data_IF_678839060422
#
_entry.id   IF_678839060422
#
_cell.length_a   1.000
_cell.length_b   1.000
_cell.length_c   1.000
_cell.angle_alpha   90.00
_cell.angle_beta   90.00
_cell.angle_gamma   90.00
#
_symmetry.space_group_name_H-M   'P 1'
#
loop_
_entity.id
_entity.type
_entity.pdbx_description
1 polymer ?
#
# COMPACT_ATOMS: atom_id res chain seq x y z
N UNK A 1 13.14 -29.18 32.42
CA UNK A 1 11.93 -28.12 32.15
C UNK A 1 12.68 -28.50 30.79
N UNK A 2 11.89 -29.57 30.39
CA UNK A 2 12.57 -29.79 28.58
C UNK A 2 11.93 -29.09 27.58
N UNK A 3 11.93 -28.23 26.85
CA UNK A 3 11.66 -27.55 25.75
C UNK A 3 11.69 -28.36 24.44
N UNK A 4 10.29 -28.98 24.43
CA UNK A 4 9.72 -29.70 23.50
C UNK A 4 10.12 -28.89 22.28
N UNK A 5 11.01 -29.02 21.43
CA UNK A 5 11.55 -27.93 20.23
C UNK A 5 11.35 -28.53 19.05
N UNK A 6 10.07 -29.54 18.63
CA UNK A 6 9.66 -30.22 17.41
C UNK A 6 8.13 -30.13 17.31
N UNK A 7 7.20 -29.05 17.54
CA UNK A 7 6.48 -28.78 17.06
C UNK A 7 5.80 -28.78 15.64
N UNK A 8 6.21 -30.01 15.27
CA UNK A 8 5.69 -29.90 13.19
C UNK A 8 3.90 -29.93 13.23
N UNK A 9 4.22 -28.66 12.24
CA UNK A 9 3.21 -28.10 11.95
C UNK A 9 2.18 -29.12 10.96
N UNK A 10 0.96 -28.78 11.69
CA UNK A 10 0.01 -30.29 11.18
C UNK A 10 0.10 -29.65 10.02
N UNK A 11 0.17 -31.13 9.06
CA UNK A 11 -0.31 -30.68 7.43
C UNK A 11 -1.22 -29.78 6.75
N UNK A 12 -2.63 -29.87 7.60
CA UNK A 12 -3.42 -28.94 7.39
C UNK A 12 -3.49 -27.64 7.90
N UNK A 13 -2.44 -26.84 9.03
CA UNK A 13 -1.70 -25.86 9.53
C UNK A 13 -1.06 -25.29 8.13
N UNK A 14 -0.52 -25.83 7.84
CA UNK A 14 0.28 -25.70 6.63
C UNK A 14 -0.34 -25.37 5.40
N UNK A 15 -1.34 -25.85 4.94
CA UNK A 15 -2.44 -25.64 3.83
C UNK A 15 -2.94 -24.42 4.25
N UNK A 16 -3.47 -23.97 5.02
CA UNK A 16 -4.06 -22.62 5.62
C UNK A 16 -3.54 -21.32 5.71
N UNK A 17 -2.05 -21.84 6.15
CA UNK A 17 -0.97 -20.93 6.03
C UNK A 17 -0.42 -20.22 4.28
N UNK A 18 -0.38 -21.23 3.61
CA UNK A 18 0.02 -20.92 2.56
C UNK A 18 -1.61 -20.40 1.49
N UNK A 19 -2.85 -21.00 1.63
CA UNK A 19 -3.93 -20.06 1.22
C UNK A 19 -4.07 -18.71 2.16
N UNK A 20 -3.54 -18.53 2.91
CA UNK A 20 -3.85 -17.19 3.80
C UNK A 20 -2.74 -16.14 2.96
N UNK A 21 -1.33 -16.45 3.11
CA UNK A 21 -0.59 -16.66 2.05
C UNK A 21 -1.02 -15.78 0.82
N UNK A 22 -1.26 -16.32 0.40
CA UNK A 22 -2.14 -16.54 -1.69
C UNK A 22 -2.67 -15.30 -1.45
N UNK A 23 -4.16 -15.39 -0.51
CA UNK A 23 -5.27 -14.44 -0.83
C UNK A 23 -4.44 -13.22 -0.17
N UNK A 24 -3.97 -12.83 0.83
CA UNK A 24 -3.03 -11.95 1.23
C UNK A 24 -2.21 -11.00 0.06
N UNK A 25 -1.46 -11.88 -0.65
CA UNK A 25 -0.67 -11.17 -1.57
C UNK A 25 -1.82 -10.53 -2.56
N UNK A 26 -2.59 -11.88 -3.23
CA UNK A 26 -3.49 -10.97 -3.76
C UNK A 26 -4.25 -9.82 -3.70
N UNK A 27 -4.31 -9.39 -2.55
CA UNK A 27 -5.36 -8.50 -2.04
C UNK A 27 -4.38 -7.26 -1.93
N UNK A 28 -2.84 -7.80 -1.60
CA UNK A 28 -1.85 -6.15 -1.48
C UNK A 28 -2.04 -6.36 -2.92
N UNK A 29 -1.72 -7.01 -3.79
CA UNK A 29 -1.51 -6.45 -4.89
C UNK A 29 -2.83 -5.85 -5.85
N UNK A 30 -3.95 -5.87 -5.93
CA UNK A 30 -5.01 -5.12 -6.21
C UNK A 30 -5.33 -3.99 -5.77
N UNK A 31 -4.89 -4.16 -3.89
CA UNK A 31 -5.06 -2.40 -3.31
C UNK A 31 -4.07 -1.53 -3.86
N UNK A 32 -2.68 -1.94 -4.06
CA UNK A 32 -1.71 -1.19 -4.55
C UNK A 32 -2.34 -0.93 -5.84
N UNK A 33 -2.47 -1.62 -6.99
CA UNK A 33 -3.08 -0.86 -8.63
C UNK A 33 -3.95 -0.14 -8.31
N UNK A 34 -5.26 -0.14 -7.32
CA UNK A 34 -6.24 0.49 -7.30
C UNK A 34 -5.88 1.89 -6.70
N UNK A 35 -5.15 2.05 -5.63
CA UNK A 35 -4.73 2.79 -4.71
C UNK A 35 -3.47 4.02 -5.54
N UNK A 36 -2.69 2.89 -6.35
CA UNK A 36 -1.55 3.96 -7.03
C UNK A 36 -2.20 4.33 -8.98
N UNK A 37 -3.68 3.62 -9.11
CA UNK A 37 -3.97 4.09 -10.45
C UNK A 37 -4.76 5.26 -9.76
N UNK A 38 -5.50 5.24 -8.67
CA UNK A 38 -6.31 7.15 -8.24
C UNK A 38 -5.39 7.64 -8.30
N UNK A 39 -3.71 7.52 -7.95
CA UNK A 39 -2.93 8.36 -7.13
C UNK A 39 -2.17 8.70 -9.08
N UNK A 40 -2.05 8.07 -9.75
CA UNK A 40 -1.59 8.38 -11.25
C UNK A 40 -2.73 9.29 -11.66
N UNK A 41 -3.51 9.16 -12.08
CA UNK A 41 -4.54 9.16 -12.91
C UNK A 41 -5.24 10.54 -12.77
N UNK A 42 -5.46 11.03 -11.02
CA UNK A 42 -5.56 12.11 -10.17
C UNK A 42 -4.24 13.19 -10.99
N UNK A 43 -3.28 12.73 -10.74
CA UNK A 43 -2.20 13.96 -11.16
C UNK A 43 -2.27 13.91 -12.53
N UNK A 44 -2.53 13.30 -13.46
CA UNK A 44 -2.64 12.98 -14.79
C UNK A 44 -3.47 14.02 -15.20
N UNK A 45 -4.96 14.06 -14.67
CA UNK A 45 -5.95 14.56 -14.92
C UNK A 45 -5.63 15.99 -14.31
N UNK A 46 -4.79 16.44 -13.63
CA UNK A 46 -4.93 17.68 -13.14
C UNK A 46 -3.55 18.50 -14.14
N UNK A 47 -3.09 17.48 -14.66
CA UNK A 47 -1.86 18.08 -15.31
C UNK A 47 -2.55 18.27 -16.72
N UNK A 48 -3.49 17.62 -17.55
CA UNK A 48 -4.14 18.33 -18.23
C UNK A 48 -5.20 19.37 -18.19
N UNK A 49 -5.90 19.48 -17.40
CA UNK A 49 -6.68 20.14 -16.62
C UNK A 49 -5.75 21.66 -17.13
N UNK A 50 -4.56 21.89 -16.37
CA UNK A 50 -4.16 23.40 -16.21
C UNK A 50 -2.98 23.07 -17.97
N UNK A 51 -3.31 21.92 -18.92
CA UNK A 51 -2.91 22.10 -20.34
C UNK A 51 -1.56 21.65 -20.39
N UNK A 52 -1.03 20.82 -19.06
CA UNK A 52 0.27 20.74 -19.45
C UNK A 52 0.17 19.39 -20.18
N UNK A 53 0.91 19.48 -21.18
CA UNK A 53 1.22 18.13 -22.09
C UNK A 53 2.49 17.24 -21.34
N UNK A 54 1.70 16.02 -21.36
CA UNK A 54 2.00 14.78 -20.65
C UNK A 54 1.83 13.34 -21.11
N UNK A 55 2.61 12.45 -20.64
CA UNK A 55 2.98 11.13 -21.24
C UNK A 55 2.45 10.15 -19.95
N UNK A 56 1.89 9.43 -20.11
CA UNK A 56 1.70 8.56 -18.58
C UNK A 56 1.86 6.92 -18.93
N UNK A 57 2.79 6.86 -18.39
CA UNK A 57 3.83 5.41 -18.31
C UNK A 57 3.60 4.50 -17.46
N UNK A 58 4.16 3.25 -17.10
CA UNK A 58 3.17 2.24 -15.85
C UNK A 58 3.76 2.64 -15.04
N UNK A 59 4.67 3.32 -14.91
CA UNK A 59 5.97 3.62 -13.29
C UNK A 59 5.59 5.48 -13.06
N UNK A 60 5.20 6.02 -13.60
CA UNK A 60 5.77 7.48 -13.88
C UNK A 60 4.82 8.21 -14.86
N UNK A 61 4.46 9.32 -14.20
CA UNK A 61 3.50 10.94 -15.16
C UNK A 61 4.46 11.36 -15.62
N UNK A 62 5.15 11.25 -16.68
CA UNK A 62 6.04 12.02 -17.88
C UNK A 62 5.64 13.76 -18.56
N UNK A 63 5.60 14.91 -17.39
CA UNK A 63 5.64 16.03 -18.38
C UNK A 63 6.94 16.56 -19.33
N UNK A 64 5.84 16.78 -20.18
CA UNK A 64 6.90 16.98 -21.60
C UNK A 64 6.86 18.90 -21.65
N UNK A 65 6.92 19.74 -20.41
CA UNK A 65 7.08 20.90 -20.38
C UNK A 65 8.65 21.36 -19.77
N UNK A 66 9.44 21.96 -20.51
CA UNK A 66 10.46 22.47 -19.56
C UNK A 66 10.63 22.85 -17.76
N UNK A 67 11.56 22.53 -17.01
CA UNK A 67 11.63 22.98 -15.75
C UNK A 67 11.12 24.56 -15.73
N UNK A 68 11.82 25.47 -16.33
CA UNK A 68 11.24 26.88 -16.40
C UNK A 68 10.10 27.31 -16.52
N UNK A 69 9.20 26.38 -17.08
CA UNK A 69 7.85 26.58 -17.55
C UNK A 69 7.04 26.51 -16.56
N UNK A 70 7.39 25.43 -15.35
CA UNK A 70 6.83 25.32 -14.02
C UNK A 70 6.53 26.68 -13.37
N UNK A 71 4.99 26.57 -13.16
CA UNK A 71 4.59 28.03 -12.48
C UNK A 71 4.28 27.05 -10.46
N UNK A 72 4.11 27.76 -9.76
CA UNK A 72 4.27 27.57 -8.36
C UNK A 72 2.59 26.72 -8.39
N UNK A 73 1.70 27.57 -8.71
CA UNK A 73 0.29 26.89 -8.34
C UNK A 73 -0.16 25.75 -9.20
N UNK A 74 0.76 24.93 -10.86
CA UNK A 74 0.46 24.00 -11.24
C UNK A 74 1.53 23.34 -10.53
N UNK A 75 2.55 23.12 -10.06
CA UNK A 75 3.48 22.60 -9.11
C UNK A 75 2.51 21.73 -8.34
N UNK A 76 2.47 23.23 -7.25
CA UNK A 76 1.43 22.23 -6.05
C UNK A 76 0.06 21.44 -6.51
N UNK A 77 -0.52 21.66 -7.39
CA UNK A 77 -1.45 21.59 -7.74
C UNK A 77 -1.27 19.53 -8.01
N UNK A 78 -0.31 20.06 -9.23
CA UNK A 78 -0.28 18.57 -10.19
C UNK A 78 0.37 17.33 -8.90
N UNK A 79 1.46 17.86 -8.41
CA UNK A 79 2.09 16.93 -7.77
C UNK A 79 1.47 16.90 -6.52
N UNK A 80 0.41 17.50 -5.90
CA UNK A 80 0.02 17.36 -5.03
C UNK A 80 -1.57 16.83 -5.12
N UNK A 81 -2.66 16.79 -5.70
CA UNK A 81 -3.23 16.32 -6.19
C UNK A 81 -3.35 14.55 -5.60
N UNK A 82 -2.69 13.99 -6.30
CA UNK A 82 -2.57 12.37 -6.08
C UNK A 82 -2.37 12.08 -4.59
N UNK A 83 -1.46 12.52 -4.08
CA UNK A 83 -1.20 12.62 -2.28
C UNK A 83 -2.65 12.79 -1.49
N UNK A 84 -3.04 13.94 -2.35
CA UNK A 84 -4.38 14.09 -1.62
C UNK A 84 -5.29 13.45 -1.59
N UNK A 85 -5.74 12.76 -2.69
CA UNK A 85 -6.77 12.04 -3.00
C UNK A 85 -6.35 10.86 -2.57
N UNK A 86 -5.14 9.91 -2.34
CA UNK A 86 -4.87 9.07 -1.90
C UNK A 86 -4.53 9.16 -0.02
N UNK A 87 -5.17 10.56 0.37
CA UNK A 87 -5.01 10.70 1.70
C UNK A 87 -6.79 10.47 1.88
N UNK A 88 -7.82 10.93 1.13
CA UNK A 88 -8.92 10.36 1.16
C UNK A 88 -9.61 9.23 0.92
N UNK A 89 -8.65 8.48 -0.15
CA UNK A 89 -8.73 6.74 -0.38
C UNK A 89 -8.76 5.86 0.86
N UNK A 90 -7.55 6.17 1.50
CA UNK A 90 -7.21 6.12 2.68
C UNK A 90 -7.98 6.12 4.51
N UNK A 91 -8.35 7.20 4.02
CA UNK A 91 -9.21 7.68 5.40
C UNK A 91 -10.61 6.94 4.63
N UNK A 92 -10.70 6.55 3.51
CA UNK A 92 -12.47 6.09 3.20
C UNK A 92 -12.48 4.45 3.59
N UNK A 93 -11.15 4.03 2.78
CA UNK A 93 -10.70 2.65 3.35
C UNK A 93 -10.80 2.38 4.54
N UNK A 94 -10.28 3.18 5.46
CA UNK A 94 -10.14 2.69 6.84
C UNK A 94 -11.78 3.22 7.60
N UNK A 95 -12.23 3.69 7.26
CA UNK A 95 -13.84 4.17 7.35
C UNK A 95 -14.72 3.09 7.01
N UNK A 96 -14.58 2.64 5.98
CA UNK A 96 -14.71 1.48 5.43
C UNK A 96 -14.88 -0.15 6.07
N UNK A 97 -13.32 0.14 6.57
CA UNK A 97 -13.53 -0.92 7.62
C UNK A 97 -13.99 -1.19 8.75
N UNK A 98 -13.95 -0.38 9.05
CA UNK A 98 -13.97 -0.23 10.62
C UNK A 98 -15.71 -0.08 11.03
N UNK A 99 -16.68 0.80 9.88
CA UNK A 99 -17.88 0.68 10.03
C UNK A 99 -18.76 -0.56 9.71
N UNK A 100 -18.37 -1.31 8.61
CA UNK A 100 -19.01 -2.29 7.55
C UNK A 100 -17.87 -3.31 7.29
N UNK A 101 -16.63 -3.55 7.42
CA UNK A 101 -15.78 -4.45 7.39
C UNK A 101 -15.44 -5.50 8.52
N UNK A 102 -14.88 -4.85 9.70
CA UNK A 102 -14.39 -5.64 10.85
C UNK A 102 -15.59 -6.56 11.28
N UNK A 103 -16.98 -6.39 11.44
CA UNK A 103 -18.29 -6.90 11.80
C UNK A 103 -18.37 -8.54 10.63
N UNK A 104 -18.33 -8.14 9.43
CA UNK A 104 -18.68 -8.58 8.11
C UNK A 104 -17.70 -10.38 8.16
N UNK A 105 -18.06 -11.31 7.63
CA UNK A 105 -17.04 -12.42 6.92
C UNK A 105 -16.76 -11.92 5.64
N UNK A 106 -15.40 -12.52 5.34
CA UNK A 106 -15.16 -12.48 3.81
C UNK A 106 -13.83 -11.24 3.99
N UNK A 107 -13.32 -11.41 2.92
CA UNK A 107 -12.25 -10.98 2.50
C UNK A 107 -11.84 -8.95 2.13
N UNK A 108 -12.85 -9.08 1.84
CA UNK A 108 -13.43 -7.14 1.72
C UNK A 108 -12.73 -6.37 2.88
N UNK A 109 -12.67 -6.85 3.83
CA UNK A 109 -11.86 -6.22 5.08
C UNK A 109 -10.18 -6.34 4.84
N UNK A 110 -10.36 -7.33 4.41
CA UNK A 110 -8.08 -7.66 4.47
C UNK A 110 -8.38 -6.72 2.83
N UNK A 111 -9.03 -6.52 2.25
CA UNK A 111 -8.78 -5.43 1.25
C UNK A 111 -9.30 -4.44 1.16
N UNK A 112 -10.09 -3.45 2.39
CA UNK A 112 -9.60 -2.42 2.94
C UNK A 112 -8.35 -2.08 3.53
N UNK A 113 -8.42 -3.43 4.17
CA UNK A 113 -7.22 -2.73 5.11
C UNK A 113 -5.88 -2.24 4.77
N UNK A 114 -5.59 -3.10 3.13
CA UNK A 114 -3.97 -3.17 2.56
C UNK A 114 -4.74 -2.00 1.13
N UNK A 115 -6.18 -1.13 1.10
CA UNK A 115 -6.11 -0.22 0.65
C UNK A 115 -5.81 0.99 1.38
N UNK A 116 -6.03 0.97 2.63
CA UNK A 116 -5.96 1.97 3.04
C UNK A 116 -4.21 2.03 3.49
N UNK A 117 -3.77 1.26 3.64
CA UNK A 117 -2.01 1.08 3.97
C UNK A 117 -1.40 1.66 2.72
N UNK A 118 -1.51 0.77 1.45
CA UNK A 118 -1.50 1.35 0.53
C UNK A 118 -1.45 2.51 -0.20
N UNK A 119 -2.76 3.29 0.23
CA UNK A 119 -3.17 4.94 -0.13
C UNK A 119 -2.21 6.06 1.08
N UNK A 120 -2.26 5.38 2.37
CA UNK A 120 -1.55 5.96 3.11
C UNK A 120 0.31 6.41 2.91
N UNK A 121 0.84 5.47 2.21
CA UNK A 121 2.06 4.68 2.26
C UNK A 121 2.43 5.90 0.91
N UNK A 122 1.25 6.23 0.15
CA UNK A 122 1.42 6.84 -1.35
C UNK A 122 1.79 8.18 -0.99
N UNK A 123 1.59 8.50 0.13
CA UNK A 123 1.72 10.25 0.88
C UNK A 123 2.52 10.51 1.81
N UNK A 124 2.38 9.47 2.55
CA UNK A 124 4.05 9.50 3.73
C UNK A 124 5.11 8.72 3.49
N UNK A 125 5.12 7.61 2.39
CA UNK A 125 5.74 6.72 1.85
C UNK A 125 6.42 7.65 0.79
N UNK A 126 5.50 8.16 0.22
CA UNK A 126 5.78 9.03 -1.06
C UNK A 126 7.22 10.33 -0.72
N UNK A 127 6.12 10.92 0.51
CA UNK A 127 6.91 12.77 0.70
C UNK A 127 8.56 11.87 1.29
N UNK A 128 8.91 10.82 1.87
CA UNK A 128 10.05 9.89 2.46
C UNK A 128 10.92 9.68 1.28
N UNK A 129 10.39 8.81 0.19
CA UNK A 129 11.23 8.28 -1.20
C UNK A 129 11.25 9.97 -1.49
N UNK A 130 10.33 10.66 -2.09
CA UNK A 130 10.16 11.81 -2.65
C UNK A 130 11.52 12.85 -2.11
N UNK A 131 11.74 12.78 -0.74
CA UNK A 131 12.57 13.66 0.05
C UNK A 131 14.07 13.09 -0.69
N UNK A 132 14.17 11.22 -0.52
CA UNK A 132 15.54 10.69 -1.22
C UNK A 132 15.72 10.99 -2.90
N UNK A 133 14.54 11.26 -3.65
CA UNK A 133 14.85 11.26 -5.05
C UNK A 133 14.71 12.26 -5.39
N UNK A 134 14.25 13.52 -4.90
CA UNK A 134 13.63 14.81 -4.86
C UNK A 134 12.48 14.92 -6.73
N UNK A 135 11.67 13.61 -5.87
CA UNK A 135 10.53 13.40 -7.02
C UNK A 135 9.13 13.18 -6.55
N UNK A 136 8.23 13.52 -7.26
CA UNK A 136 7.35 13.55 -6.96
C UNK A 136 6.55 14.46 -6.15
N UNK A 137 5.75 13.64 -4.56
CA UNK A 137 5.56 15.18 -4.09
C UNK A 137 6.19 15.61 -2.78
N UNK A 138 7.33 15.56 -2.93
CA UNK A 138 8.32 16.52 -2.48
C UNK A 138 8.58 18.20 -3.18
N UNK A 139 7.88 18.12 -4.23
CA UNK A 139 8.11 19.37 -4.86
C UNK A 139 6.61 20.15 -4.38
N UNK A 140 5.61 19.75 -3.70
CA UNK A 140 4.98 20.58 -2.66
C UNK A 140 5.31 21.16 -1.94
N UNK A 141 5.93 20.74 -0.60
CA UNK A 141 6.43 21.49 0.15
C UNK A 141 7.72 22.35 0.02
N UNK A 142 8.38 22.29 -1.15
CA UNK A 142 9.54 22.37 -1.59
C UNK A 142 8.91 23.80 -2.07
N UNK A 143 8.35 23.80 -3.32
CA UNK A 143 7.61 25.09 -3.60
C UNK A 143 6.55 25.99 -3.07
N UNK A 144 5.54 25.22 -2.02
CA UNK A 144 5.14 25.89 -0.92
C UNK A 144 6.07 26.64 0.09
N UNK A 145 7.24 26.45 0.30
CA UNK A 145 8.25 26.57 1.56
C UNK A 145 9.51 27.27 0.78
N UNK A 146 8.86 28.11 0.07
CA UNK A 146 10.82 28.61 -0.95
C UNK A 146 11.62 29.07 -0.28
N UNK A 147 11.52 29.84 0.78
CA UNK A 147 12.53 30.17 1.64
C UNK A 147 13.00 29.27 2.55
N UNK A 148 12.40 28.06 3.13
CA UNK A 148 12.78 26.95 3.79
C UNK A 148 13.43 26.05 2.42
N UNK A 149 13.96 26.58 1.43
CA UNK A 149 15.24 25.06 1.10
C UNK A 149 14.58 24.03 0.72
N UNK A 150 15.23 22.73 1.01
CA UNK A 150 15.23 21.67 1.43
C UNK A 150 15.19 21.56 2.73
N UNK A 151 15.23 22.29 3.34
CA UNK A 151 15.01 21.57 4.98
C UNK A 151 13.21 21.23 5.48
N UNK A 152 12.58 22.07 5.03
CA UNK A 152 11.13 21.74 5.03
C UNK A 152 10.55 21.07 4.60
N UNK A 153 10.78 20.03 3.41
CA UNK A 153 10.78 18.63 2.87
C UNK A 153 11.06 17.89 3.29
N UNK A 154 12.36 17.77 3.68
CA UNK A 154 13.01 16.55 4.82
C UNK A 154 12.33 16.33 5.80
N UNK A 155 12.16 17.99 7.03
CA UNK A 155 11.25 17.80 8.28
C UNK A 155 10.05 16.95 8.10
N UNK A 156 8.98 17.45 6.93
CA UNK A 156 7.86 16.71 6.86
C UNK A 156 8.25 14.92 6.50
N UNK A 157 8.87 14.65 5.60
CA UNK A 157 9.31 13.46 5.33
C UNK A 157 9.97 12.75 7.05
N UNK A 158 10.62 13.44 7.78
CA UNK A 158 10.64 12.78 8.84
C UNK A 158 9.47 12.30 9.46
N UNK A 159 9.01 13.61 9.71
CA UNK A 159 7.23 13.52 10.38
C UNK A 159 6.33 12.80 10.00
N UNK A 160 6.41 12.33 8.16
CA UNK A 160 5.98 11.51 7.71
C UNK A 160 6.10 10.03 8.19
N UNK A 161 7.19 9.78 8.49
CA UNK A 161 7.72 7.94 8.90
C UNK A 161 7.30 8.09 10.66
N UNK A 162 7.49 9.34 11.54
CA UNK A 162 7.00 8.99 12.82
C UNK A 162 5.49 8.65 12.59
N UNK A 163 4.60 9.55 11.70
CA UNK A 163 3.29 9.41 11.85
C UNK A 163 3.13 7.88 11.29
N UNK A 164 3.69 7.23 10.17
CA UNK A 164 4.05 5.91 9.51
C UNK A 164 3.75 5.04 10.28
N UNK A 165 5.30 4.86 11.40
CA UNK A 165 5.30 4.32 12.76
C UNK A 165 4.36 4.25 13.12
N UNK A 166 3.77 5.10 14.23
CA UNK A 166 2.28 4.95 14.96
C UNK A 166 1.70 4.77 14.45
N UNK A 167 0.93 5.00 13.20
CA UNK A 167 0.36 4.10 12.51
C UNK A 167 0.09 2.78 12.35
N UNK A 168 1.30 2.31 11.77
CA UNK A 168 1.31 0.90 11.85
C UNK A 168 1.48 0.40 12.90
N UNK A 169 1.90 0.32 14.60
CA UNK A 169 1.40 -0.11 15.60
C UNK A 169 0.14 0.15 16.03
N UNK A 170 -0.44 1.28 15.82
CA UNK A 170 -2.14 1.41 15.95
C UNK A 170 -2.84 0.39 15.27
N UNK A 171 -2.88 0.00 13.90
CA UNK A 171 -3.16 -1.05 13.11
C UNK A 171 -3.33 -2.10 13.31
N UNK A 172 -2.87 -2.61 14.54
CA UNK A 172 -2.60 -3.98 15.14
C UNK A 172 -3.67 -4.30 15.26
N UNK A 173 -4.84 -4.24 16.04
CA UNK A 173 -6.15 -4.44 16.22
C UNK A 173 -6.64 -5.10 14.74
N UNK A 174 -6.57 -3.75 13.93
CA UNK A 174 -7.27 -3.98 12.41
C UNK A 174 -6.97 -5.24 11.77
N UNK A 175 -5.47 -5.34 11.31
CA UNK A 175 -5.29 -6.52 11.09
C UNK A 175 -5.34 -7.94 11.44
N UNK A 176 -5.64 -8.16 12.95
CA UNK A 176 -6.36 -9.24 13.54
C UNK A 176 -7.46 -9.42 13.44
N UNK A 177 -8.31 -8.74 13.65
CA UNK A 177 -9.78 -8.36 12.83
C UNK A 177 -9.94 -8.43 10.94
N UNK A 178 -8.94 -8.29 10.31
CA UNK A 178 -9.29 -8.40 9.10
C UNK A 178 -9.16 -10.03 8.48
N UNK A 179 -8.76 -10.30 9.41
CA UNK A 179 -8.66 -12.74 8.74
C UNK A 179 -10.50 -12.81 9.61
N UNK A 180 -11.10 -14.15 8.95
CA UNK A 180 -11.73 -14.66 9.68
C UNK A 180 -11.23 -15.94 10.16
N UNK A 181 -9.99 -16.58 10.23
CA UNK A 181 -9.92 -17.55 10.62
C UNK A 181 -9.32 -17.82 11.92
N UNK A 182 -9.71 -18.57 12.77
CA UNK A 182 -9.80 -18.68 13.76
C UNK A 182 -8.91 -19.22 14.61
N UNK A 183 -8.29 -20.49 13.79
CA UNK A 183 -7.02 -21.35 14.37
C UNK A 183 -5.50 -20.33 13.95
N UNK A 184 -5.98 -19.30 13.03
CA UNK A 184 -4.32 -18.69 12.82
C UNK A 184 -4.32 -17.54 13.85
N UNK A 185 -5.65 -17.11 14.48
CA UNK A 185 -6.00 -15.95 15.35
C UNK A 185 -5.42 -16.55 16.54
N UNK A 186 -5.60 -17.55 17.02
CA UNK A 186 -5.15 -18.27 18.43
C UNK A 186 -3.65 -17.27 18.50
N UNK A 187 -3.49 -17.29 19.54
CA UNK A 187 -2.02 -16.52 19.85
C UNK A 187 -0.67 -17.07 19.86
N UNK A 188 -0.62 -18.81 19.79
CA UNK A 188 0.29 -19.57 19.60
C UNK A 188 0.63 -19.76 18.07
N UNK A 189 -0.18 -19.45 17.44
CA UNK A 189 -0.21 -19.53 15.83
C UNK A 189 -0.26 -17.85 14.82
N UNK A 190 0.18 -17.21 16.28
CA UNK A 190 -0.04 -15.54 15.65
C UNK A 190 1.49 -15.65 14.40
N UNK A 191 2.82 -16.26 15.28
CA UNK A 191 3.85 -15.31 13.69
C UNK A 191 3.39 -15.59 12.85
N UNK A 192 2.73 -16.37 12.61
CA UNK A 192 2.59 -17.19 11.37
C UNK A 192 1.94 -17.06 10.64
N UNK A 193 0.36 -16.17 11.25
CA UNK A 193 -0.03 -15.34 11.06
C UNK A 193 -0.15 -13.90 10.81
N UNK A 194 1.49 -13.36 11.03
CA UNK A 194 2.06 -12.11 10.80
C UNK A 194 2.52 -12.39 9.89
N UNK A 195 3.60 -13.37 9.70
CA UNK A 195 4.40 -14.21 8.80
C UNK A 195 3.61 -14.31 7.08
N UNK A 196 2.21 -15.26 7.39
CA UNK A 196 1.55 -15.10 6.08
C UNK A 196 0.71 -14.10 5.83
N UNK A 197 0.34 -13.45 6.35
CA UNK A 197 -0.72 -12.67 6.51
C UNK A 197 -0.65 -11.30 5.96
N UNK A 198 0.78 -10.75 6.75
CA UNK A 198 1.60 -9.58 6.43
C UNK A 198 2.80 -9.40 5.68
N UNK A 199 4.33 -10.08 6.22
CA UNK A 199 5.40 -10.29 5.50
C UNK A 199 5.45 -10.84 4.40
N UNK A 200 5.03 -11.96 4.13
CA UNK A 200 5.11 -12.62 3.03
C UNK A 200 4.49 -11.74 1.40
N UNK A 201 3.11 -11.29 1.53
CA UNK A 201 2.55 -10.09 1.03
C UNK A 201 3.59 -8.93 0.66
N UNK A 202 3.62 -8.44 1.93
CA UNK A 202 4.42 -7.56 1.59
C UNK A 202 5.73 -7.81 0.50
N UNK A 203 6.49 -8.83 0.90
CA UNK A 203 7.84 -8.98 0.11
C UNK A 203 7.15 -9.87 -1.06
N UNK A 204 6.41 -10.86 -1.77
CA UNK A 204 6.15 -10.99 -2.68
C UNK A 204 5.55 -10.47 -3.46
N UNK A 205 4.06 -9.93 -2.50
CA UNK A 205 3.77 -8.59 -2.82
C UNK A 205 4.21 -7.60 -4.11
N UNK A 206 5.37 -7.28 -3.74
CA UNK A 206 6.10 -5.77 -4.22
C UNK A 206 7.06 -5.91 -5.00
N UNK A 207 7.47 -8.15 -5.12
CA UNK A 207 8.11 -8.22 -6.25
C UNK A 207 7.03 -8.45 -7.35
N UNK A 208 6.01 -8.83 -7.10
CA UNK A 208 5.04 -9.01 -8.07
C UNK A 208 4.67 -7.94 -9.18
N UNK A 209 4.89 -6.53 -7.80
CA UNK A 209 4.78 -5.42 -8.57
C UNK A 209 5.50 -5.13 -9.33
N UNK A 210 6.83 -5.26 -8.57
CA UNK A 210 8.10 -4.67 -9.20
C UNK A 210 8.61 -5.11 -10.42
N UNK A 211 8.52 -6.71 -10.39
CA UNK A 211 8.08 -7.80 -12.24
C UNK A 211 7.26 -7.17 -13.16
N UNK A 212 6.08 -6.60 -12.35
CA UNK A 212 4.57 -6.13 -13.17
C UNK A 212 5.43 -4.93 -14.15
N UNK A 213 6.22 -4.17 -13.48
CA UNK A 213 6.30 -2.80 -13.46
C UNK A 213 8.02 -2.92 -14.42
N UNK A 214 9.18 -3.69 -14.73
CA UNK A 214 9.67 -4.24 -15.26
C UNK A 214 9.83 -3.83 -16.94
N UNK A 215 10.86 -2.84 -17.55
CA UNK A 215 11.91 -2.31 -17.39
C UNK A 215 11.51 -0.82 -16.51
N UNK A 216 9.99 -0.49 -16.77
CA UNK A 216 10.44 0.94 -16.41
C UNK A 216 10.04 1.50 -14.96
N UNK A 217 9.99 0.52 -14.10
CA UNK A 217 10.59 0.47 -12.42
C UNK A 217 11.33 1.94 -11.71
N UNK A 218 10.95 3.08 -10.87
CA UNK A 218 11.63 3.68 -11.35
C UNK A 218 12.33 3.71 -9.71
N UNK A 219 13.32 4.34 -9.07
CA UNK A 219 13.86 4.50 -7.91
C UNK A 219 12.84 5.31 -7.16
N UNK A 220 12.09 6.17 -7.13
CA UNK A 220 11.00 6.46 -6.20
C UNK A 220 10.07 5.02 -6.30
N UNK A 221 9.24 4.28 -6.68
CA UNK A 221 8.33 4.03 -6.56
C UNK A 221 9.10 2.31 -5.64
N UNK A 222 10.62 2.20 -5.95
CA UNK A 222 11.54 1.01 -5.71
C UNK A 222 11.14 1.36 -4.05
N UNK A 223 11.52 2.96 -3.57
CA UNK A 223 11.44 3.31 -1.90
C UNK A 223 10.34 2.94 -1.92
N UNK A 224 8.80 3.42 -2.59
CA UNK A 224 7.66 3.55 -1.99
C UNK A 224 7.46 1.71 -1.47
N UNK A 225 7.88 0.88 -2.16
CA UNK A 225 8.02 -0.77 -1.52
C UNK A 225 8.37 -1.16 -0.28
N UNK A 226 9.65 -0.23 -0.22
CA UNK A 226 10.61 -0.34 1.13
C UNK A 226 9.80 0.60 1.99
N UNK A 227 9.01 1.40 1.89
CA UNK A 227 8.43 2.60 2.90
C UNK A 227 7.44 2.30 3.64
N UNK A 228 6.59 0.97 3.14
CA UNK A 228 5.75 0.21 3.33
C UNK A 228 5.85 -0.52 4.83
N UNK A 229 7.69 -0.77 4.88
CA UNK A 229 7.93 -1.73 5.94
C UNK A 229 8.27 -0.26 7.04
N UNK A 230 7.58 0.64 7.28
CA UNK A 230 7.62 1.64 8.45
C UNK A 230 6.26 1.52 8.65
N UNK A 231 5.08 0.96 8.14
CA UNK A 231 3.76 0.43 8.78
C UNK A 231 3.85 -0.88 8.91
N UNK A 232 4.98 -1.87 8.09
CA UNK A 232 4.61 -3.42 8.67
C UNK A 232 5.11 -3.49 9.63
N UNK A 233 6.67 -3.21 10.00
CA UNK A 233 7.24 -3.51 10.94
C UNK A 233 6.57 -3.19 12.91
N UNK A 234 6.35 -2.22 12.66
CA UNK A 234 5.77 -1.67 14.02
C UNK A 234 4.37 -2.07 14.15
N UNK A 235 3.31 -2.33 13.51
CA UNK A 235 2.31 -3.47 13.13
C UNK A 235 2.73 -4.47 13.30
N UNK A 236 3.85 -5.55 12.79
CA UNK A 236 3.95 -7.27 13.29
C UNK A 236 4.57 -7.20 14.70
N UNK A 237 5.30 -5.91 15.29
CA UNK A 237 5.49 -5.80 16.97
C UNK A 237 4.56 -6.13 17.72
N UNK A 238 3.34 -4.94 17.67
CA UNK A 238 2.23 -4.55 18.07
C UNK A 238 1.53 -6.10 18.33
N UNK A 239 1.10 -6.15 16.71
CA UNK A 239 0.09 -7.63 16.80
C UNK A 239 0.77 -8.64 17.62
N UNK A 240 1.85 -8.85 17.64
CA UNK A 240 2.17 -9.98 18.70
C UNK A 240 2.04 -9.68 20.20
N UNK A 241 1.84 -8.42 20.52
CA UNK A 241 1.93 -7.91 21.78
C UNK A 241 0.36 -8.34 22.26
N UNK A 242 -0.73 -7.96 21.30
CA UNK A 242 -2.13 -8.03 21.36
C UNK A 242 -3.00 -9.26 21.72
N UNK A 243 -3.69 -8.68 22.99
CA UNK A 243 -4.28 -9.90 24.04
C UNK A 243 -5.69 -10.26 22.83
N UNK A 244 -6.10 -9.53 21.94
CA UNK A 244 -7.28 -9.92 21.45
C UNK A 244 -7.03 -11.23 20.58
N UNK A 245 -7.97 -11.99 20.70
CA UNK A 245 -8.31 -13.57 19.88
C UNK A 245 -9.50 -13.58 19.46
N UNK A 246 -11.08 -12.58 19.85
CA UNK A 246 -11.68 -13.05 18.95
C UNK A 246 -11.82 -12.67 17.90
N UNK A 247 -12.27 -13.64 16.81
CA UNK A 247 -12.49 -13.36 15.39
C UNK A 247 -14.83 -13.22 15.16
N UNK A 248 -14.73 -12.97 14.10
CA UNK A 248 -16.46 -13.00 14.09
C UNK A 248 -16.82 -14.02 14.31
N UNK A 249 -18.26 -13.90 14.84
CA UNK A 249 -18.32 -14.92 15.63
C UNK A 249 -18.86 -16.53 15.06
N UNK A 250 -18.68 -16.59 14.14
CA UNK A 250 -19.04 -17.40 12.97
C UNK A 250 -18.14 -17.81 11.50
N UNK A 251 -16.76 -18.31 11.88
CA UNK A 251 -15.27 -17.65 11.17
C UNK A 251 -16.06 -18.64 9.50
N UNK A 252 -15.28 -18.14 8.55
CA UNK A 252 -15.48 -19.00 7.14
C UNK A 252 -14.50 -19.68 7.22
N UNK A 253 -14.66 -20.94 6.38
CA UNK A 253 -13.38 -22.03 5.96
C UNK A 253 -12.32 -20.75 5.20
N UNK A 254 -11.32 -21.32 5.51
CA UNK A 254 -9.95 -20.66 4.81
C UNK A 254 -9.93 -21.42 2.86
N UNK A 255 -10.65 -20.41 2.26
CA UNK A 255 -10.11 -21.04 0.70
C UNK A 255 -9.49 -20.24 -0.10
N UNK A 256 -9.27 -20.57 -1.19
CA UNK A 256 -8.60 -19.48 -2.46
C UNK A 256 -9.66 -18.33 -2.52
N UNK A 257 -9.16 -17.26 -2.99
CA UNK A 257 -10.31 -16.24 -3.23
C UNK A 257 -10.28 -16.44 -4.71
N UNK A 258 -10.38 -17.35 -5.63
CA UNK A 258 -10.33 -17.01 -7.11
C UNK A 258 -10.87 -16.08 -7.80
N UNK A 259 -12.46 -15.48 -7.64
CA UNK A 259 -12.74 -14.13 -7.89
C UNK A 259 -11.25 -12.86 -7.71
N UNK A 260 -10.85 -12.50 -6.66
CA UNK A 260 -10.14 -12.03 -6.27
C UNK A 260 -8.71 -12.33 -7.32
N UNK A 261 -8.54 -13.59 -7.27
CA UNK A 261 -6.88 -13.98 -8.14
C UNK A 261 -7.67 -13.75 -9.65
N UNK A 262 -7.98 -13.72 -10.13
CA UNK A 262 -9.03 -13.80 -11.47
C UNK A 262 -8.83 -11.82 -11.64
N UNK A 263 -9.44 -11.03 -10.81
CA UNK A 263 -9.54 -9.61 -10.54
C UNK A 263 -8.26 -9.04 -10.72
N UNK A 264 -7.11 -9.76 -9.95
CA UNK A 264 -6.08 -9.24 -10.13
C UNK A 264 -5.16 -9.46 -11.30
N UNK A 265 -5.31 -10.91 -11.51
CA UNK A 265 -4.36 -10.84 -13.10
C UNK A 265 -4.79 -10.18 -14.37
N UNK A 266 -6.53 -10.09 -14.28
CA UNK A 266 -6.95 -9.41 -15.11
C UNK A 266 -6.32 -7.57 -14.77
N UNK A 267 -6.48 -6.92 -14.08
CA UNK A 267 -6.17 -5.39 -13.62
C UNK A 267 -4.60 -5.41 -13.97
N UNK A 268 -3.90 -6.40 -13.81
CA UNK A 268 -2.43 -6.59 -13.90
C UNK A 268 -1.78 -6.43 -15.50
N UNK A 269 -2.92 -7.35 -15.64
CA UNK A 269 -2.27 -7.53 -17.58
C UNK A 269 -2.87 -6.25 -18.42
N UNK A 270 -4.78 -5.61 -17.96
CA UNK A 270 -5.00 -4.25 -18.26
C UNK A 270 -3.93 -3.37 -17.95
N UNK A 271 -3.37 -2.97 -16.75
CA UNK A 271 -2.37 -2.25 -16.39
C UNK A 271 -1.24 -2.34 -17.21
N UNK A 272 -0.74 -3.73 -17.35
CA UNK A 272 0.86 -3.53 -18.51
C UNK A 272 0.16 -3.01 -19.95
N UNK A 273 -1.05 -3.69 -20.26
CA UNK A 273 -1.44 -3.40 -22.03
C UNK A 273 -1.72 -2.09 -22.39
N UNK A 274 -2.28 -1.45 -21.32
CA UNK A 274 -2.67 -0.25 -21.73
C UNK A 274 -1.42 1.00 -21.28
N UNK A 275 -0.45 0.77 -20.13
CA UNK A 275 0.66 1.92 -20.20
C UNK A 275 1.54 1.52 -20.64
N UNK A 276 2.05 0.48 -20.63
CA UNK A 276 3.27 -0.13 -21.84
C UNK A 276 3.67 1.06 -22.67
N UNK A 277 2.97 1.61 -24.03
CA UNK A 277 3.06 1.98 -24.87
C UNK A 277 3.52 3.46 -24.48
N UNK A 278 2.96 4.12 -23.36
CA UNK A 278 2.87 5.49 -23.11
C UNK A 278 1.53 5.98 -23.27
N UNK A 279 0.53 6.56 -22.42
CA UNK A 279 -0.82 7.09 -23.10
C UNK A 279 -0.19 9.04 -23.03
N UNK A 280 0.07 9.75 -24.46
CA UNK A 280 0.49 11.12 -24.61
C UNK A 280 -1.32 11.56 -24.29
N UNK A 281 -0.75 12.66 -23.73
CA UNK A 281 -2.41 13.82 -23.67
C UNK A 281 -1.59 15.04 -23.76
N UNK A 282 -2.46 15.53 -24.87
CA UNK A 282 -1.93 16.91 -25.59
C UNK A 282 -2.79 17.97 -24.89
#
# INVERSE_FOLDING_TARGET
MNLDLSRTVSPTESSKASITALNSIVLYGLAFLLAYGVHQLATAAMAHRLGIPLTLHLSHVQFLIPDRQWWRIAVIAVYGVGPFLSLLLAIGAGLLFWFYGRGRKGRLKLFYFWLALHAFNLVLGGLIAGSFTQLGFWYVPRWLFVEGGTAFPIALAVLGGIIAVITGYKAAVAFLQSHDSRTMMLYANRGQLIFTGLLVPWVVGSLLLAALKWPDLTTYEGLLFVTMGLFLLPLSISSRNELFQDTVPTPRKTTIAWAFVGAFLLLALLWRLVFNAGITLS
#
